data_IF_315754623283
#
_entry.id   IF_315754623283
#
_cell.length_a   1.000
_cell.length_b   1.000
_cell.length_c   1.000
_cell.angle_alpha   90.00
_cell.angle_beta   90.00
_cell.angle_gamma   90.00
#
_symmetry.space_group_name_H-M   'P 1'
#
loop_
_entity.id
_entity.type
_entity.pdbx_description
1 polymer ?
#
# COMPACT_ATOMS: atom_id res chain seq x y z
N UNK A 1 -1.79 10.66 -11.83
CA UNK A 1 -1.58 10.33 -10.07
C UNK A 1 -2.78 10.41 -9.25
N UNK A 2 -3.93 11.25 -8.92
CA UNK A 2 -4.94 10.58 -8.33
C UNK A 2 -5.42 9.09 -8.43
N UNK A 3 -5.09 8.93 -9.58
CA UNK A 3 -5.81 7.17 -9.20
C UNK A 3 -4.48 6.19 -9.04
N UNK A 4 -3.13 6.58 -9.36
CA UNK A 4 -2.04 6.11 -8.66
C UNK A 4 -2.11 5.98 -7.29
N UNK A 5 -2.50 7.53 -6.48
CA UNK A 5 -2.82 7.40 -5.21
C UNK A 5 -3.36 6.46 -4.32
N UNK A 6 -4.03 6.72 -4.74
CA UNK A 6 -5.92 5.96 -4.38
C UNK A 6 -5.44 4.33 -4.39
N UNK A 7 -4.94 4.20 -5.47
CA UNK A 7 -4.79 2.61 -5.71
C UNK A 7 -3.80 2.04 -5.04
N UNK A 8 -2.51 2.79 -4.72
CA UNK A 8 -1.29 2.82 -3.68
C UNK A 8 -1.59 2.45 -2.36
N UNK A 9 -2.92 3.12 -1.72
CA UNK A 9 -3.51 3.35 -0.57
C UNK A 9 -3.77 2.10 -0.55
N UNK A 10 -4.29 1.44 -1.24
CA UNK A 10 -5.78 0.46 -0.91
C UNK A 10 -4.73 -0.99 -0.92
N UNK A 11 -4.11 -0.80 -1.77
CA UNK A 11 -2.75 -1.95 -2.02
C UNK A 11 -1.90 -2.55 -0.57
N UNK A 12 -1.84 -1.20 -0.07
CA UNK A 12 -0.78 -1.07 1.28
C UNK A 12 -1.86 -2.03 2.33
N UNK A 13 -3.39 -1.74 2.52
CA UNK A 13 -4.09 -2.16 3.19
C UNK A 13 -3.84 -4.12 3.19
N UNK A 14 -4.26 -4.28 1.61
CA UNK A 14 -3.99 -5.71 1.55
C UNK A 14 -2.25 -5.83 1.82
N UNK A 15 -1.90 -5.72 2.07
CA UNK A 15 -0.56 -6.03 2.65
C UNK A 15 -0.61 -6.35 4.01
N UNK A 16 -0.96 -4.92 4.35
CA UNK A 16 -1.17 -4.90 6.16
C UNK A 16 -1.94 -5.97 6.84
N UNK A 17 -3.43 -6.38 5.90
CA UNK A 17 -4.36 -7.41 6.76
C UNK A 17 -3.94 -8.69 6.27
N UNK A 18 -2.52 -8.92 5.69
CA UNK A 18 -2.45 -10.58 5.02
C UNK A 18 -1.92 -10.91 6.38
N UNK A 19 -2.10 -13.17 6.29
CA UNK A 19 -1.50 -13.71 6.90
C UNK A 19 -0.16 -13.54 7.25
N UNK A 20 0.05 -13.42 8.75
CA UNK A 20 1.40 -13.22 9.47
C UNK A 20 1.53 -12.00 10.19
N UNK A 21 0.44 -11.12 9.49
CA UNK A 21 0.81 -9.69 10.28
C UNK A 21 -0.26 -10.08 11.33
N UNK A 22 0.02 -9.95 12.54
CA UNK A 22 -0.63 -9.24 13.96
C UNK A 22 -1.33 -8.95 14.31
N UNK A 23 -2.51 -8.77 14.80
CA UNK A 23 -2.95 -7.02 15.83
C UNK A 23 -2.20 -6.55 17.18
N UNK A 24 -1.70 -5.51 16.76
CA UNK A 24 -1.22 -5.37 18.37
C UNK A 24 -1.92 -5.77 19.71
N UNK A 25 -3.69 -5.08 19.76
CA UNK A 25 -3.99 -5.29 20.84
C UNK A 25 -5.55 -6.66 20.05
N UNK A 26 -5.44 -7.41 21.48
CA UNK A 26 -7.00 -8.24 21.45
C UNK A 26 -8.53 -7.07 21.59
N UNK A 27 -9.32 -6.97 20.62
CA UNK A 27 -10.50 -6.29 20.47
C UNK A 27 -10.46 -4.74 20.08
N UNK A 28 -9.11 -4.26 19.01
CA UNK A 28 -9.03 -3.07 18.56
C UNK A 28 -9.59 -3.35 17.26
N UNK A 29 -9.71 -2.30 16.28
CA UNK A 29 -10.25 -2.27 14.83
C UNK A 29 -8.97 -2.80 13.77
N UNK A 30 -8.13 -3.01 14.50
CA UNK A 30 -7.03 -3.88 13.52
C UNK A 30 -7.10 -5.50 13.99
N UNK A 31 -7.71 -5.64 14.72
CA UNK A 31 -7.64 -6.93 15.17
C UNK A 31 -9.42 -7.37 14.65
N UNK A 32 -10.05 -6.86 13.80
CA UNK A 32 -11.22 -7.54 12.75
C UNK A 32 -10.48 -7.49 11.52
N UNK A 33 -9.08 -7.17 10.81
CA UNK A 33 -8.46 -7.23 9.45
C UNK A 33 -7.70 -7.98 9.50
N UNK A 34 -6.80 -7.93 10.49
CA UNK A 34 -5.71 -8.68 10.91
C UNK A 34 -5.47 -10.19 10.22
N UNK A 35 -4.42 -10.56 9.44
CA UNK A 35 -4.36 -11.96 8.99
C UNK A 35 -5.58 -12.12 8.19
N UNK A 36 -6.96 -11.49 7.76
CA UNK A 36 -8.08 -11.73 6.41
C UNK A 36 -7.27 -11.94 5.08
N UNK A 37 -6.19 -11.24 4.66
CA UNK A 37 -5.97 -11.42 3.48
C UNK A 37 -4.72 -12.87 3.07
N UNK A 38 -5.15 -13.77 2.30
CA UNK A 38 -4.48 -14.89 2.05
C UNK A 38 -3.12 -14.15 0.97
N UNK A 39 -2.02 -15.32 0.85
CA UNK A 39 -0.72 -14.70 0.49
C UNK A 39 -1.34 -15.38 -1.07
N UNK A 40 -2.42 -16.09 -1.09
CA UNK A 40 -2.08 -16.50 -2.75
C UNK A 40 -3.03 -15.53 -3.72
N UNK A 41 -3.58 -13.93 -2.58
CA UNK A 41 -4.56 -12.79 -3.34
C UNK A 41 -3.34 -11.50 -3.37
N UNK A 42 -2.30 -11.39 -2.97
CA UNK A 42 -1.90 -10.18 -2.57
C UNK A 42 -0.67 -10.50 -3.88
N UNK A 43 0.08 -11.25 -4.38
CA UNK A 43 0.30 -11.17 -5.99
C UNK A 43 -0.60 -10.68 -6.91
N UNK A 44 -1.80 -11.12 -7.18
CA UNK A 44 -2.62 -10.95 -8.50
C UNK A 44 -3.33 -9.37 -8.00
N UNK A 45 -3.36 -9.15 -6.57
CA UNK A 45 -3.62 -7.75 -6.40
C UNK A 45 -2.42 -6.84 -6.75
N UNK A 46 -1.78 -7.27 -6.66
CA UNK A 46 -0.08 -6.54 -6.94
C UNK A 46 -0.35 -6.00 -8.72
N UNK A 47 -0.09 -7.14 -9.37
CA UNK A 47 -0.27 -6.99 -10.44
C UNK A 47 -1.31 -6.66 -10.83
N UNK A 48 -2.49 -6.73 -10.36
CA UNK A 48 -3.61 -5.87 -10.94
C UNK A 48 -3.63 -4.53 -10.80
N UNK A 49 -2.99 -4.16 -9.80
CA UNK A 49 -2.35 -2.62 -9.10
C UNK A 49 -1.59 -2.01 -10.32
N UNK A 50 -0.82 -2.53 -10.46
CA UNK A 50 0.28 -2.12 -11.68
C UNK A 50 -0.10 -1.87 -12.84
N UNK A 51 -0.69 -2.85 -13.27
CA UNK A 51 -1.58 -3.01 -14.61
C UNK A 51 -2.76 -1.58 -14.49
N UNK A 52 -3.93 -1.31 -13.51
CA UNK A 52 -4.43 -0.49 -13.49
C UNK A 52 -3.48 1.31 -13.13
N UNK A 53 -2.64 1.12 -12.93
CA UNK A 53 -1.44 2.04 -12.41
C UNK A 53 -0.80 2.87 -14.24
N UNK A 54 -0.26 1.72 -14.48
CA UNK A 54 0.49 2.02 -16.12
C UNK A 54 -0.69 2.32 -16.95
N UNK A 55 -1.93 1.59 -17.63
CA UNK A 55 -2.73 1.96 -17.93
C UNK A 55 -3.56 3.71 -17.69
N UNK A 56 -3.85 4.05 -16.39
CA UNK A 56 -3.89 5.85 -16.39
C UNK A 56 -3.11 6.30 -15.86
N UNK A 57 -1.64 6.01 -16.59
CA UNK A 57 -0.90 7.24 -16.87
C UNK A 57 -0.92 7.99 -18.67
N UNK A 58 -1.27 6.68 -19.93
CA UNK A 58 -1.60 7.16 -20.51
C UNK A 58 -0.32 6.64 -21.75
N UNK A 59 -0.33 6.23 -23.27
CA UNK A 59 0.36 5.75 -23.60
C UNK A 59 1.69 6.60 -24.17
N UNK A 60 2.42 7.69 -23.60
CA UNK A 60 3.48 8.27 -23.30
C UNK A 60 4.38 7.64 -22.33
N UNK A 61 6.16 7.42 -23.20
CA UNK A 61 6.52 6.53 -22.17
C UNK A 61 7.07 6.73 -20.77
N UNK A 62 7.19 8.37 -20.07
CA UNK A 62 6.78 8.51 -19.19
C UNK A 62 5.67 8.12 -18.22
N UNK A 63 4.65 8.55 -19.27
CA UNK A 63 3.06 7.97 -18.54
C UNK A 63 2.70 7.09 -18.33
N UNK A 64 3.19 5.34 -18.94
CA UNK A 64 3.73 3.96 -18.79
C UNK A 64 4.32 4.11 -17.49
N UNK A 65 5.20 4.78 -17.15
CA UNK A 65 6.54 4.17 -16.51
C UNK A 65 6.69 4.81 -15.03
N UNK A 66 6.06 6.40 -15.25
CA UNK A 66 5.97 6.81 -13.49
C UNK A 66 4.78 6.63 -12.52
N UNK A 67 3.61 5.84 -13.07
CA UNK A 67 2.75 5.46 -12.20
C UNK A 67 2.92 4.18 -11.43
N UNK A 68 3.40 2.88 -12.40
CA UNK A 68 4.13 2.36 -11.48
C UNK A 68 5.35 2.18 -10.30
N UNK A 69 6.27 2.84 -10.86
CA UNK A 69 7.27 3.59 -10.52
C UNK A 69 6.79 4.34 -9.17
N UNK A 70 5.52 4.95 -8.83
CA UNK A 70 5.17 5.63 -7.88
C UNK A 70 4.16 4.83 -7.07
N UNK A 71 3.35 3.69 -7.38
CA UNK A 71 3.34 2.84 -6.48
C UNK A 71 3.85 1.56 -5.91
N UNK A 72 5.05 1.39 -6.67
CA UNK A 72 6.08 0.78 -5.89
C UNK A 72 6.67 1.54 -4.78
N UNK A 73 6.67 3.11 -5.11
CA UNK A 73 7.49 3.16 -4.60
C UNK A 73 6.40 3.72 -2.69
N UNK A 74 5.54 4.15 -2.96
CA UNK A 74 4.50 4.33 -2.00
C UNK A 74 4.02 3.15 -0.97
N UNK A 75 4.24 1.66 -1.92
CA UNK A 75 4.09 0.37 -1.02
C UNK A 75 5.70 -0.07 -0.45
N UNK A 76 6.22 0.30 -0.94
CA UNK A 76 7.84 0.77 -0.07
C UNK A 76 7.62 1.41 1.17
N UNK A 77 7.34 2.25 1.10
CA UNK A 77 7.31 3.11 2.03
C UNK A 77 6.73 3.12 2.96
N UNK A 78 5.14 2.36 2.76
CA UNK A 78 3.93 1.40 3.54
C UNK A 78 4.41 0.35 4.50
N UNK A 79 5.19 -0.42 3.64
CA UNK A 79 5.91 -1.96 4.30
C UNK A 79 7.20 -1.31 5.28
N UNK A 80 7.64 -0.45 5.11
CA UNK A 80 8.84 0.27 5.93
C UNK A 80 8.34 0.41 7.62
N UNK A 81 7.32 1.17 7.52
CA UNK A 81 6.40 1.59 8.50
C UNK A 81 5.66 0.43 9.34
N UNK A 82 4.86 -0.14 8.46
CA UNK A 82 4.49 -1.38 8.87
C UNK A 82 5.61 -2.61 9.60
N UNK A 83 6.73 -2.91 9.18
CA UNK A 83 7.68 -3.28 9.44
C UNK A 83 7.82 -2.29 11.31
N UNK A 84 8.08 -1.13 11.01
CA UNK A 84 8.42 -0.42 12.32
C UNK A 84 7.07 0.10 13.44
N UNK A 85 6.50 -0.33 12.94
CA UNK A 85 4.96 -0.45 13.72
C UNK A 85 4.92 -1.98 14.21
N UNK A 86 5.24 -2.92 13.48
CA UNK A 86 5.15 -4.36 14.02
C UNK A 86 6.20 -4.14 15.39
N UNK A 87 7.66 -3.87 14.91
CA UNK A 87 8.40 -4.80 15.69
C UNK A 87 7.96 -3.06 17.18
N UNK A 88 7.49 -1.96 16.97
CA UNK A 88 7.08 -1.29 18.43
C UNK A 88 6.17 -1.47 18.87
N UNK A 89 5.24 -1.70 18.25
CA UNK A 89 3.84 -1.93 18.47
C UNK A 89 3.35 -3.38 19.17
N UNK A 90 4.21 -4.09 18.32
CA UNK A 90 3.40 -5.44 18.17
C UNK A 90 2.41 -6.11 17.30
N UNK A 91 2.25 -5.20 16.03
CA UNK A 91 1.64 -5.94 15.39
C UNK A 91 0.86 -4.64 14.68
N UNK A 92 -0.50 -4.82 14.24
CA UNK A 92 -1.41 -3.63 13.53
C UNK A 92 -2.39 -2.90 14.08
N UNK A 93 -2.70 -1.18 14.20
CA UNK A 93 -3.76 -0.99 14.95
C UNK A 93 -4.58 -0.42 13.79
N UNK A 94 -5.56 0.50 14.30
CA UNK A 94 -6.46 0.97 13.26
C UNK A 94 -5.49 2.45 12.70
N UNK A 95 -5.14 3.03 13.96
CA UNK A 95 -4.25 4.27 13.39
C UNK A 95 -3.16 3.73 12.42
N UNK A 96 -2.13 2.47 12.79
CA UNK A 96 -1.41 1.69 11.81
C UNK A 96 -1.96 1.86 10.42
N UNK A 97 -2.88 1.27 10.34
CA UNK A 97 -3.66 0.95 9.26
C UNK A 97 -4.11 2.62 8.35
N UNK A 98 -4.05 3.47 9.10
CA UNK A 98 -4.82 4.74 8.35
C UNK A 98 -3.42 5.32 7.88
N UNK A 99 -2.28 5.85 8.34
CA UNK A 99 -0.87 6.05 8.55
C UNK A 99 0.01 5.17 7.48
N UNK A 100 -0.27 4.08 7.40
CA UNK A 100 -0.36 3.22 6.01
C UNK A 100 -0.59 3.56 4.77
N UNK A 101 -2.13 3.75 4.76
CA UNK A 101 -2.67 4.57 3.66
C UNK A 101 -1.93 5.73 3.11
N UNK A 102 -2.14 6.54 3.68
CA UNK A 102 -1.53 8.01 4.13
C UNK A 102 -0.19 7.99 3.50
N UNK A 103 1.02 7.74 4.12
CA UNK A 103 2.03 7.18 3.78
C UNK A 103 2.58 6.61 2.57
N UNK A 104 1.88 5.70 1.90
CA UNK A 104 1.54 5.17 0.64
C UNK A 104 0.65 6.25 -0.78
N UNK A 105 -0.22 7.13 -0.12
CA UNK A 105 -1.02 7.84 -1.07
C UNK A 105 0.23 9.35 -1.03
N UNK A 106 0.63 9.36 -0.15
CA UNK A 106 1.30 11.03 0.02
C UNK A 106 2.74 10.42 -0.83
N UNK A 107 3.07 9.27 -0.62
CA UNK A 107 4.83 8.75 -1.22
C UNK A 107 4.14 8.61 -2.69
N UNK A 108 3.33 8.08 -2.75
CA UNK A 108 2.88 7.93 -4.65
C UNK A 108 2.67 9.17 -5.10
N UNK A 109 2.20 10.48 -4.51
CA UNK A 109 1.47 11.58 -5.51
C UNK A 109 3.04 12.30 -5.43
N UNK A 110 3.85 12.33 -4.48
CA UNK A 110 5.45 13.07 -4.47
C UNK A 110 6.11 12.53 -5.83
N UNK A 111 6.19 11.02 -5.79
CA UNK A 111 6.90 10.69 -6.70
C UNK A 111 6.21 10.71 -8.40
N UNK A 112 5.06 11.04 -8.63
CA UNK A 112 4.06 11.42 -9.68
C UNK A 112 4.91 12.67 -9.86
N UNK A 113 4.43 13.44 -8.77
CA UNK A 113 5.08 15.12 -9.24
C UNK A 113 6.15 15.30 -9.37
N UNK A 114 7.65 14.57 -8.96
CA UNK A 114 8.95 14.75 -9.44
C UNK A 114 9.07 14.20 -10.41
N UNK A 115 8.49 13.12 -10.99
CA UNK A 115 8.77 12.52 -12.08
C UNK A 115 7.93 12.38 -13.42
N UNK A 116 6.74 12.97 -13.11
CA UNK A 116 5.61 12.80 -14.34
C UNK A 116 5.45 14.85 -14.86
#
# INVERSE_FOLDING_TARGET
ALVTACVTGRLALTWACRVGVPAARPGGLGAMVAGTVRPRALWPATLAALLVTAAAGGLSPLGVVVPPIALLAGLGAALLLLRHAGRRLGGVTGDVLGALVEAATATALVVCAMLG
#
